data_IF_473053091125
#
_entry.id   IF_473053091125
#
_cell.length_a   1.000
_cell.length_b   1.000
_cell.length_c   1.000
_cell.angle_alpha   90.00
_cell.angle_beta   90.00
_cell.angle_gamma   90.00
#
_symmetry.space_group_name_H-M   'P 1'
#
loop_
_entity.id
_entity.type
_entity.pdbx_description
1 polymer ?
#
# COMPACT_ATOMS: atom_id res chain seq x y z
N UNK A 1 72.12 -20.32 -60.55
CA UNK A 1 71.63 -21.24 -59.99
C UNK A 1 70.20 -20.52 -59.42
N UNK A 2 69.54 -21.05 -59.79
CA UNK A 2 67.72 -20.61 -59.94
C UNK A 2 67.25 -21.71 -58.94
N UNK A 3 66.44 -20.92 -57.90
CA UNK A 3 65.47 -21.54 -56.96
C UNK A 3 64.05 -20.65 -57.63
N UNK A 4 63.08 -21.89 -57.33
CA UNK A 4 61.58 -21.86 -57.41
C UNK A 4 61.13 -21.59 -56.39
N UNK A 5 59.98 -20.51 -56.83
CA UNK A 5 59.26 -20.43 -55.20
C UNK A 5 57.95 -21.13 -55.62
N UNK A 6 57.52 -21.56 -55.03
CA UNK A 6 56.18 -22.45 -55.07
C UNK A 6 54.94 -22.17 -53.91
N UNK A 7 54.60 -21.67 -55.40
CA UNK A 7 52.25 -20.96 -54.34
C UNK A 7 52.11 -22.21 -53.47
N UNK A 8 51.48 -21.81 -52.55
CA UNK A 8 50.70 -22.76 -51.93
C UNK A 8 49.23 -21.68 -51.79
N UNK A 9 48.14 -22.93 -52.09
CA UNK A 9 46.50 -22.32 -52.45
C UNK A 9 46.54 -22.53 -51.34
N UNK A 10 45.39 -22.04 -50.43
CA UNK A 10 45.08 -22.06 -49.25
C UNK A 10 42.88 -21.83 -49.21
N UNK A 11 42.59 -23.44 -49.73
CA UNK A 11 40.95 -23.40 -49.85
C UNK A 11 40.44 -22.84 -48.55
N UNK A 12 39.56 -22.03 -48.69
CA UNK A 12 38.28 -21.70 -47.62
C UNK A 12 37.49 -22.69 -47.82
N UNK A 13 36.95 -22.52 -45.95
CA UNK A 13 36.23 -23.61 -45.88
C UNK A 13 35.34 -22.66 -44.85
N UNK A 14 34.41 -21.76 -44.92
CA UNK A 14 33.15 -20.88 -44.70
C UNK A 14 32.37 -21.93 -43.56
N UNK A 15 32.54 -21.96 -42.12
CA UNK A 15 30.89 -22.77 -41.39
C UNK A 15 29.62 -21.79 -42.01
N UNK A 16 28.23 -22.22 -42.21
CA UNK A 16 27.20 -21.47 -42.33
C UNK A 16 27.02 -21.98 -40.92
N UNK A 17 26.47 -20.55 -39.99
CA UNK A 17 25.93 -20.04 -38.80
C UNK A 17 24.21 -20.35 -39.38
N UNK A 18 23.86 -21.93 -38.91
CA UNK A 18 22.52 -21.73 -38.56
C UNK A 18 21.70 -21.27 -37.59
N UNK A 19 20.74 -20.09 -37.87
CA UNK A 19 20.38 -19.68 -37.10
C UNK A 19 19.23 -20.72 -35.96
N UNK A 20 19.25 -20.58 -34.67
CA UNK A 20 18.42 -21.46 -33.98
C UNK A 20 16.66 -21.23 -34.07
N UNK A 21 16.00 -22.15 -34.02
CA UNK A 21 14.71 -22.06 -33.70
C UNK A 21 14.12 -20.93 -32.98
N UNK A 22 13.25 -20.31 -32.83
CA UNK A 22 12.43 -19.17 -32.27
C UNK A 22 12.02 -20.02 -30.91
N UNK A 23 12.14 -19.78 -30.09
CA UNK A 23 11.79 -20.36 -28.48
C UNK A 23 10.28 -19.99 -28.13
N UNK A 24 9.68 -21.13 -28.20
CA UNK A 24 8.38 -21.56 -27.79
C UNK A 24 8.32 -20.63 -26.42
N UNK A 25 7.29 -19.40 -26.63
CA UNK A 25 7.17 -18.25 -25.53
C UNK A 25 6.21 -19.78 -24.40
N UNK A 26 6.82 -19.91 -23.41
CA UNK A 26 6.60 -20.24 -21.73
C UNK A 26 5.28 -19.81 -21.48
N UNK A 27 4.12 -20.23 -21.33
CA UNK A 27 3.30 -20.07 -20.63
C UNK A 27 3.15 -20.56 -19.26
N UNK A 28 4.06 -19.61 -18.22
CA UNK A 28 4.40 -20.24 -16.76
C UNK A 28 2.47 -19.55 -16.33
N UNK A 29 2.25 -20.70 -15.57
CA UNK A 29 0.75 -20.68 -15.09
C UNK A 29 0.53 -19.88 -13.61
N UNK A 30 2.32 -19.74 -13.29
CA UNK A 30 2.36 -18.47 -11.88
C UNK A 30 2.93 -16.90 -12.25
N UNK A 31 3.35 -17.03 -13.52
CA UNK A 31 3.43 -15.83 -14.52
C UNK A 31 2.13 -14.88 -13.62
N UNK A 32 2.26 -13.34 -12.71
CA UNK A 32 1.25 -12.71 -12.50
C UNK A 32 1.19 -12.11 -13.66
N UNK A 33 -0.02 -11.88 -14.19
CA UNK A 33 -0.30 -11.25 -15.22
C UNK A 33 -0.07 -9.91 -14.47
N UNK A 34 0.78 -8.80 -15.19
CA UNK A 34 0.73 -7.65 -15.18
C UNK A 34 -0.52 -7.16 -16.03
N UNK A 35 -1.57 -6.96 -15.11
CA UNK A 35 -2.67 -6.12 -15.99
C UNK A 35 -2.16 -4.90 -16.01
N UNK A 36 -2.05 -3.84 -16.89
CA UNK A 36 -1.93 -2.67 -17.52
C UNK A 36 -2.54 -1.81 -15.93
N UNK A 37 -1.76 -0.56 -15.89
CA UNK A 37 -2.17 0.61 -14.95
C UNK A 37 -3.87 0.62 -14.81
N UNK A 38 -4.68 0.65 -14.09
CA UNK A 38 -5.80 0.73 -13.90
C UNK A 38 -5.73 2.15 -12.91
N UNK A 39 -7.10 2.90 -12.92
CA UNK A 39 -7.28 4.10 -11.67
C UNK A 39 -8.56 4.12 -11.30
N UNK A 40 -8.84 2.48 -10.84
CA UNK A 40 -9.87 2.36 -10.16
C UNK A 40 -10.25 2.56 -8.72
N UNK A 41 -8.64 3.05 -8.20
CA UNK A 41 -8.82 3.33 -6.55
C UNK A 41 -8.97 4.89 -6.84
N UNK A 42 -8.89 5.66 -7.99
CA UNK A 42 -9.04 6.73 -8.05
C UNK A 42 -10.50 7.32 -6.82
N UNK A 43 -11.73 6.63 -6.82
CA UNK A 43 -13.10 7.37 -6.38
C UNK A 43 -12.63 6.68 -4.98
N UNK A 44 -11.99 6.36 -4.30
CA UNK A 44 -11.29 5.79 -3.14
C UNK A 44 -10.93 6.74 -2.22
N UNK A 45 -9.65 7.47 -3.21
CA UNK A 45 -8.74 9.05 -2.68
C UNK A 45 -10.03 10.07 -3.03
N UNK A 46 -10.83 10.22 -3.95
CA UNK A 46 -11.46 11.23 -4.06
C UNK A 46 -12.76 11.50 -2.92
N UNK A 47 -13.07 9.94 -2.30
CA UNK A 47 -14.20 10.51 -1.24
C UNK A 47 -13.55 10.97 -0.23
N UNK A 48 -12.07 9.82 -0.14
CA UNK A 48 -11.63 10.18 1.71
C UNK A 48 -11.28 11.82 1.60
N UNK A 49 -10.63 12.06 0.38
CA UNK A 49 -10.26 13.71 0.40
C UNK A 49 -11.56 14.55 0.18
N UNK A 50 -12.70 14.16 -0.37
CA UNK A 50 -14.13 15.41 -0.14
C UNK A 50 -14.43 15.27 1.25
N UNK A 51 -14.83 14.23 2.01
CA UNK A 51 -14.63 14.30 3.74
C UNK A 51 -14.01 14.65 4.22
N UNK A 52 -12.53 14.47 4.06
CA UNK A 52 -11.58 15.67 4.54
C UNK A 52 -11.88 16.75 4.62
N UNK A 53 -11.62 17.45 3.18
CA UNK A 53 -12.23 18.72 3.53
C UNK A 53 -13.86 19.45 3.82
N UNK A 54 -14.88 18.61 3.48
CA UNK A 54 -15.64 19.11 4.06
C UNK A 54 -15.77 18.94 5.91
N UNK A 55 -15.13 18.26 6.26
CA UNK A 55 -15.00 18.09 7.67
C UNK A 55 -14.41 19.35 8.75
N UNK A 56 -14.64 20.20 9.77
CA UNK A 56 -13.75 21.02 10.13
C UNK A 56 -12.92 20.99 11.32
N UNK A 57 -12.52 19.30 11.04
CA UNK A 57 -11.52 19.16 11.71
C UNK A 57 -11.37 17.12 11.83
N UNK A 58 -10.01 16.82 11.37
CA UNK A 58 -9.79 15.15 11.69
C UNK A 58 -9.28 15.20 12.89
N UNK A 59 -9.55 13.87 13.70
CA UNK A 59 -8.69 13.57 14.58
C UNK A 59 -7.85 12.58 14.15
N UNK A 60 -6.55 11.86 14.12
CA UNK A 60 -6.09 10.99 13.84
C UNK A 60 -5.40 10.52 15.03
N UNK A 61 -5.59 9.01 15.75
CA UNK A 61 -5.71 8.29 16.48
C UNK A 61 -4.65 7.25 16.61
N UNK A 62 -3.77 6.96 16.94
CA UNK A 62 -2.54 5.75 17.35
C UNK A 62 -3.26 5.18 18.52
N UNK A 63 -4.07 3.77 18.43
CA UNK A 63 -4.62 3.00 19.78
C UNK A 63 -4.62 1.42 19.70
N UNK A 64 -4.73 0.69 20.53
CA UNK A 64 -4.66 -0.13 21.00
C UNK A 64 -6.04 -1.16 20.24
N UNK A 65 -5.53 -2.04 19.75
CA UNK A 65 -7.02 -3.03 19.51
C UNK A 65 -7.27 -4.37 20.34
N UNK A 66 -8.60 -4.68 20.36
CA UNK A 66 -9.01 -5.70 21.12
C UNK A 66 -7.99 -7.02 21.45
N UNK A 67 -7.30 -7.59 20.20
CA UNK A 67 -6.35 -8.58 20.60
C UNK A 67 -4.99 -8.55 20.79
N UNK A 68 -4.76 -6.98 21.08
CA UNK A 68 -3.26 -6.67 21.88
C UNK A 68 -3.01 -6.83 23.10
N UNK A 69 -4.38 -7.20 23.78
CA UNK A 69 -4.29 -8.22 25.21
C UNK A 69 -4.89 -9.44 25.20
N UNK A 70 -4.64 -10.01 26.27
CA UNK A 70 -4.71 -11.20 26.26
C UNK A 70 -6.16 -11.52 27.31
N UNK A 71 -6.38 -10.32 28.11
CA UNK A 71 -8.00 -10.24 28.37
C UNK A 71 -8.53 -10.39 27.37
N UNK A 72 -8.72 -9.53 25.57
CA UNK A 72 -9.61 -9.61 24.76
C UNK A 72 -9.45 -10.23 23.82
N UNK A 73 -8.50 -11.89 24.25
CA UNK A 73 -8.75 -12.32 23.50
C UNK A 73 -9.81 -14.07 24.00
N UNK A 74 -10.22 -13.79 25.12
CA UNK A 74 -10.72 -14.73 26.15
C UNK A 74 -12.06 -13.99 26.91
N UNK A 75 -11.91 -13.20 27.35
CA UNK A 75 -13.27 -12.26 27.52
C UNK A 75 -14.73 -11.66 26.32
N UNK A 76 -15.71 -11.92 26.87
CA UNK A 76 -17.01 -11.64 26.22
C UNK A 76 -17.16 -10.22 25.80
N UNK A 77 -16.44 -9.54 26.56
CA UNK A 77 -15.97 -8.00 26.87
C UNK A 77 -14.78 -7.31 26.40
N UNK A 78 -14.80 -6.91 25.48
CA UNK A 78 -13.53 -6.27 24.36
C UNK A 78 -13.09 -5.26 25.89
N UNK A 79 -11.07 -4.93 26.24
CA UNK A 79 -10.87 -4.62 27.31
C UNK A 79 -11.03 -3.00 26.41
N UNK A 80 -11.23 -1.94 27.84
CA UNK A 80 -11.26 -0.28 27.03
C UNK A 80 -10.17 0.00 25.85
N UNK A 81 -10.07 0.71 25.07
CA UNK A 81 -9.41 1.46 23.78
C UNK A 81 -8.22 2.21 25.21
N UNK A 82 -7.08 2.23 24.64
CA UNK A 82 -6.01 2.44 25.19
C UNK A 82 -5.55 3.39 23.79
N UNK A 83 -5.71 4.93 23.94
CA UNK A 83 -5.10 5.60 22.72
C UNK A 83 -3.88 5.95 23.26
N UNK A 84 -2.57 6.13 22.17
CA UNK A 84 -1.22 5.85 22.35
C UNK A 84 -0.76 7.60 22.19
N UNK A 85 -1.46 7.95 20.88
CA UNK A 85 -1.47 9.37 20.53
C UNK A 85 -2.18 9.93 19.94
N UNK A 86 -2.62 11.18 19.62
CA UNK A 86 -3.63 11.81 19.62
C UNK A 86 -3.11 13.32 18.94
N UNK A 87 -3.71 13.32 17.30
CA UNK A 87 -3.46 14.32 16.48
C UNK A 87 -4.46 15.15 15.99
N UNK A 88 -4.96 16.62 16.00
CA UNK A 88 -6.29 17.34 15.69
C UNK A 88 -5.52 18.04 14.34
N UNK A 89 -6.35 17.96 13.02
CA UNK A 89 -6.18 18.34 11.87
C UNK A 89 -7.32 19.14 11.41
N UNK A 90 -7.19 20.58 11.64
CA UNK A 90 -7.99 21.76 11.31
C UNK A 90 -7.71 22.87 10.51
N UNK A 91 -8.41 23.40 9.70
CA UNK A 91 -8.16 24.32 8.90
C UNK A 91 -7.23 23.79 8.03
N UNK A 92 -5.63 24.86 7.97
CA UNK A 92 -4.77 24.62 7.14
C UNK A 92 -4.17 23.23 7.60
N UNK A 93 -4.07 22.63 8.55
CA UNK A 93 -3.45 21.68 8.65
C UNK A 93 -3.47 20.04 8.04
N UNK A 94 -4.81 20.22 7.59
CA UNK A 94 -5.43 19.49 6.81
C UNK A 94 -4.83 18.75 5.58
N UNK A 95 -3.57 20.18 4.86
CA UNK A 95 -3.47 19.96 3.43
C UNK A 95 -1.84 18.89 3.40
N UNK A 96 -1.40 18.92 4.48
CA UNK A 96 -0.68 17.48 4.31
C UNK A 96 -1.37 16.00 4.01
N UNK A 97 -2.13 16.07 4.54
CA UNK A 97 -2.98 14.72 4.73
C UNK A 97 -3.96 14.98 3.09
N UNK A 98 -4.05 15.81 2.82
CA UNK A 98 -4.83 15.92 1.32
C UNK A 98 -3.79 15.62 0.26
N UNK A 99 -2.58 16.27 0.52
CA UNK A 99 -1.49 16.00 -0.69
C UNK A 99 -1.00 14.86 -0.43
N UNK A 100 -0.92 14.41 0.51
CA UNK A 100 -0.63 12.77 0.61
C UNK A 100 -1.67 11.90 -0.18
N UNK A 101 -2.75 12.27 0.13
CA UNK A 101 -4.14 11.45 -0.58
C UNK A 101 -3.94 11.67 -2.00
N UNK A 102 -3.90 12.81 -2.84
CA UNK A 102 -3.41 13.07 -3.81
C UNK A 102 -2.75 12.66 -5.35
N UNK A 103 -1.07 12.06 -3.84
CA UNK A 103 -0.07 11.69 -4.51
C UNK A 103 0.10 10.17 -4.26
N UNK A 104 -1.19 9.13 -3.90
CA UNK A 104 -1.62 7.81 -3.76
C UNK A 104 -1.48 7.83 -5.46
N UNK A 105 -0.71 6.46 -5.92
CA UNK A 105 -1.31 5.82 -7.25
C UNK A 105 -2.41 5.19 -7.08
N UNK A 106 -3.50 5.30 -7.98
CA UNK A 106 -4.91 4.96 -7.82
C UNK A 106 -5.09 2.89 -8.06
N UNK A 107 -3.84 2.92 -8.98
CA UNK A 107 -3.68 1.46 -9.30
C UNK A 107 -4.15 0.44 -8.30
N UNK A 108 -5.14 -0.15 -8.37
CA UNK A 108 -6.07 -1.25 -7.89
C UNK A 108 -5.20 -2.78 -8.35
N UNK A 109 -4.64 -3.79 -7.62
CA UNK A 109 -4.15 -4.92 -7.57
C UNK A 109 -5.40 -5.95 -6.93
N UNK A 110 -5.54 -7.05 -7.74
CA UNK A 110 -6.31 -7.73 -7.79
C UNK A 110 -6.17 -8.58 -6.15
N UNK A 111 -4.82 -8.50 -5.43
CA UNK A 111 -4.75 -9.50 -4.84
C UNK A 111 -4.85 -9.00 -3.23
N UNK A 112 -5.36 -9.78 -2.24
CA UNK A 112 -6.08 -9.05 -0.64
C UNK A 112 -5.24 -10.23 -0.16
N UNK A 113 -4.44 -9.26 1.25
CA UNK A 113 -4.10 -10.06 2.27
C UNK A 113 -5.01 -10.97 2.83
N UNK A 114 -4.16 -12.54 3.47
CA UNK A 114 -4.90 -13.01 4.55
C UNK A 114 -4.59 -13.08 6.09
N UNK A 115 -5.13 -11.59 6.06
CA UNK A 115 -4.74 -11.13 7.57
C UNK A 115 -5.93 -10.58 8.66
N UNK A 116 -5.86 -11.04 9.62
CA UNK A 116 -7.18 -10.28 10.40
C UNK A 116 -6.67 -8.50 10.75
N UNK A 117 -8.09 -8.38 10.41
CA UNK A 117 -8.14 -6.60 10.73
C UNK A 117 -7.67 -6.39 11.79
N UNK A 118 -6.44 -5.82 12.24
CA UNK A 118 -6.09 -4.68 13.78
C UNK A 118 -5.71 -3.70 13.54
N UNK A 119 -6.71 -2.66 13.03
CA UNK A 119 -6.41 -1.64 13.09
C UNK A 119 -5.83 -0.86 14.62
N UNK A 120 -4.81 0.08 13.85
CA UNK A 120 -4.24 0.70 15.05
C UNK A 120 -4.33 1.95 14.85
N UNK A 121 -4.68 2.49 14.21
CA UNK A 121 -4.52 3.96 13.08
C UNK A 121 -5.98 4.09 12.98
N UNK A 122 -6.67 5.54 13.30
CA UNK A 122 -8.52 5.58 12.81
C UNK A 122 -7.92 7.35 12.94
N UNK A 123 -8.77 7.62 11.97
CA UNK A 123 -9.19 9.19 11.57
C UNK A 123 -10.33 8.99 11.46
N UNK A 124 -10.32 10.17 12.75
CA UNK A 124 -12.30 10.50 12.68
C UNK A 124 -12.53 11.38 12.39
N UNK A 125 -13.41 11.70 11.47
CA UNK A 125 -14.13 13.29 10.99
C UNK A 125 -15.05 14.11 11.62
N UNK A 126 -14.93 15.14 11.49
CA UNK A 126 -15.77 15.91 12.44
C UNK A 126 -16.31 17.07 11.76
N UNK A 127 -17.87 17.06 12.05
CA UNK A 127 -18.28 18.35 11.52
C UNK A 127 -19.31 18.81 12.26
N UNK A 128 -18.53 20.28 13.24
CA UNK A 128 -18.53 20.56 14.68
C UNK A 128 -18.41 19.42 15.71
N UNK A 129 -19.50 19.06 16.26
CA UNK A 129 -19.15 18.07 17.63
C UNK A 129 -19.66 16.53 17.09
N UNK A 130 -19.88 16.73 15.80
CA UNK A 130 -20.39 15.35 15.52
C UNK A 130 -19.88 14.60 14.70
N UNK A 131 -18.86 13.49 15.01
CA UNK A 131 -18.42 12.65 14.06
C UNK A 131 -19.10 12.46 13.15
N UNK A 132 -18.61 12.48 11.72
CA UNK A 132 -19.39 11.94 10.24
C UNK A 132 -18.99 10.57 9.43
N UNK A 133 -17.68 10.46 9.94
CA UNK A 133 -17.02 9.24 9.31
C UNK A 133 -15.82 9.29 10.30
N UNK A 134 -15.40 7.63 9.83
CA UNK A 134 -14.14 7.32 10.44
C UNK A 134 -13.35 6.58 9.32
N UNK A 135 -12.38 6.49 9.06
CA UNK A 135 -11.31 5.51 8.53
C UNK A 135 -10.58 4.75 9.38
N UNK A 136 -10.14 3.26 9.56
CA UNK A 136 -9.66 2.75 10.79
C UNK A 136 -8.30 1.97 9.20
N UNK A 137 -7.21 1.91 9.56
CA UNK A 137 -6.00 1.17 9.23
C UNK A 137 -5.21 0.56 9.63
N UNK A 138 -5.53 -0.32 8.85
CA UNK A 138 -4.13 -1.75 9.60
C UNK A 138 -3.11 -1.40 8.54
N UNK A 139 -1.59 -1.21 8.68
CA UNK A 139 -0.43 -1.10 7.80
C UNK A 139 -0.02 -2.27 7.88
N UNK A 140 0.31 -2.93 9.32
CA UNK A 140 0.23 -4.68 8.98
C UNK A 140 -0.31 -5.61 7.74
N UNK A 141 -1.55 -5.08 7.56
CA UNK A 141 -2.17 -5.99 6.92
C UNK A 141 -2.60 -5.34 5.54
N UNK A 142 -1.95 -3.77 5.53
CA UNK A 142 -2.49 -3.46 4.27
C UNK A 142 -3.85 -3.44 3.96
N UNK A 143 -4.87 -3.62 4.66
CA UNK A 143 -6.01 -3.66 5.03
C UNK A 143 -7.01 -2.12 5.73
N UNK A 144 -7.86 -1.52 5.43
CA UNK A 144 -9.17 -0.56 5.98
C UNK A 144 -10.11 -0.66 6.02
N UNK A 145 -10.55 -0.35 6.86
CA UNK A 145 -12.04 -0.33 7.00
C UNK A 145 -12.74 1.78 7.14
N UNK A 146 -13.43 1.88 5.89
CA UNK A 146 -14.12 3.02 6.24
C UNK A 146 -15.30 3.12 5.28
N UNK A 147 -16.33 4.13 6.79
CA UNK A 147 -17.64 4.14 6.46
C UNK A 147 -18.55 4.75 5.76
N UNK A 148 -17.70 5.48 4.62
CA UNK A 148 -18.17 6.18 3.53
C UNK A 148 -17.74 5.38 2.44
N UNK A 149 -17.87 5.80 1.32
CA UNK A 149 -18.37 4.95 -0.08
C UNK A 149 -17.45 3.71 -0.38
N UNK A 150 -17.76 2.21 -0.81
CA UNK A 150 -17.60 1.87 -1.01
C UNK A 150 -16.93 1.17 -2.61
N UNK A 151 -15.54 1.83 -2.03
CA UNK A 151 -14.45 1.72 -3.67
C UNK A 151 -13.37 0.84 -3.61
N UNK A 152 -12.63 0.24 -4.37
CA UNK A 152 -11.51 -0.45 -4.50
C UNK A 152 -10.26 0.30 -3.67
N UNK A 153 -9.88 -0.18 -2.52
CA UNK A 153 -8.53 0.65 -2.14
C UNK A 153 -6.85 0.71 -3.11
N UNK A 154 -6.39 1.78 -3.29
CA UNK A 154 -5.16 1.73 -4.13
C UNK A 154 -3.99 0.63 -3.37
N UNK A 155 -3.49 -0.16 -4.25
CA UNK A 155 -2.28 -0.92 -3.78
C UNK A 155 -1.43 0.38 -2.79
N UNK A 156 -0.92 1.25 -3.19
CA UNK A 156 0.03 2.19 -2.96
C UNK A 156 -0.72 2.97 -1.54
N UNK A 157 -1.75 2.76 -1.02
CA UNK A 157 -2.58 3.73 -0.15
C UNK A 157 -1.34 3.89 1.49
N UNK A 158 -1.58 2.25 1.42
CA UNK A 158 -0.77 2.33 3.05
C UNK A 158 0.82 2.93 2.76
N UNK A 159 1.29 2.40 1.81
CA UNK A 159 3.14 2.68 1.77
C UNK A 159 3.07 4.53 1.48
N UNK A 160 2.29 5.30 1.13
CA UNK A 160 1.90 6.31 0.29
C UNK A 160 1.33 6.77 1.86
N UNK A 161 0.33 6.59 2.75
CA UNK A 161 0.01 7.50 3.71
C UNK A 161 1.16 7.15 5.09
N UNK A 162 2.11 5.93 5.15
CA UNK A 162 2.76 5.65 6.31
C UNK A 162 3.85 7.05 6.33
N UNK A 163 4.04 7.84 5.14
CA UNK A 163 5.30 8.82 6.18
C UNK A 163 4.56 10.18 6.32
N UNK A 164 3.23 10.10 5.83
CA UNK A 164 2.14 11.10 6.92
C UNK A 164 2.19 10.79 7.94
N UNK A 165 1.84 9.61 8.67
CA UNK A 165 1.37 9.11 9.42
C UNK A 165 2.97 9.43 10.96
N UNK A 166 4.02 8.96 10.06
CA UNK A 166 5.37 9.40 10.70
C UNK A 166 5.65 10.97 11.00
N UNK A 167 4.96 11.97 9.89
CA UNK A 167 5.14 13.42 9.81
C UNK A 167 3.83 13.67 11.66
N UNK A 168 3.20 12.74 11.82
CA UNK A 168 2.60 13.43 13.36
C UNK A 168 3.29 12.86 14.31
N UNK A 169 4.08 12.30 14.19
CA UNK A 169 5.25 11.41 15.35
C UNK A 169 4.28 10.22 15.92
N UNK A 170 3.35 9.51 15.09
CA UNK A 170 3.00 8.25 15.35
C UNK A 170 4.14 7.48 14.36
N UNK A 171 3.54 6.07 14.54
CA UNK A 171 4.27 5.03 13.62
C UNK A 171 3.81 4.18 12.91
N UNK A 172 3.66 4.04 11.77
CA UNK A 172 2.74 3.11 11.22
C UNK A 172 2.53 1.80 12.08
N UNK A 173 4.07 0.88 11.81
CA UNK A 173 3.91 -0.53 12.63
C UNK A 173 4.93 0.01 14.30
N UNK A 174 4.23 -0.82 15.51
CA UNK A 174 5.36 -1.04 16.46
C UNK A 174 4.30 -2.27 16.97
N UNK A 175 5.34 -2.63 18.22
CA UNK A 175 4.36 -3.43 18.99
C UNK A 175 3.54 -3.16 20.05
N UNK A 176 2.55 -3.46 19.14
CA UNK A 176 0.98 -2.96 19.85
C UNK A 176 1.06 -3.49 21.27
N UNK A 177 0.84 -4.37 21.05
CA UNK A 177 0.86 -5.75 22.14
C UNK A 177 2.01 -5.11 23.65
N UNK A 178 3.05 -5.01 23.21
CA UNK A 178 3.63 -4.68 24.42
C UNK A 178 3.07 -3.21 24.88
N UNK A 179 3.10 -2.69 24.35
CA UNK A 179 1.99 -1.40 24.36
C UNK A 179 0.69 -1.29 25.40
N UNK A 180 -0.05 -2.15 24.90
CA UNK A 180 -1.51 -2.80 25.72
C UNK A 180 -1.18 -3.89 27.04
N UNK A 181 -0.25 -3.40 27.72
CA UNK A 181 -0.13 -4.14 29.02
C UNK A 181 -0.16 -3.22 29.70
#
# INVERSE_FOLDING_TARGET
MMIPVLLGVVCGCTPQATTPPPAAASEDPLAIEDRPPNAEGQPMLDDIARVARDADRIVVVEHSYRYDTNEGINSGTPPPERRYREVVLAGNDKQPFLATLEGIDPYVSQWVAACIFEPHHRFEFYKGNTRTHTLEVCFQCNQLEWDGAKNPVPQAFYAGLAPFIESLGMQPERDWQALAR
#
